data_IF_652160116010
#
_entry.id   IF_652160116010
#
_cell.length_a   1.000
_cell.length_b   1.000
_cell.length_c   1.000
_cell.angle_alpha   90.00
_cell.angle_beta   90.00
_cell.angle_gamma   90.00
#
_symmetry.space_group_name_H-M   'P 1'
#
loop_
_entity.id
_entity.type
_entity.pdbx_description
1 polymer ?
#
# COMPACT_ATOMS: atom_id res chain seq x y z
N UNK A 1 34.40 -18.33 9.75
CA UNK A 1 32.79 -18.62 8.47
C UNK A 1 32.17 -18.34 9.83
N UNK A 2 31.49 -18.81 10.80
CA UNK A 2 30.74 -18.16 11.59
C UNK A 2 30.45 -17.11 11.92
N UNK A 3 30.76 -15.94 11.98
CA UNK A 3 30.99 -15.11 11.71
C UNK A 3 30.49 -14.00 10.57
N UNK A 4 31.23 -14.82 9.59
CA UNK A 4 29.88 -14.35 8.54
C UNK A 4 28.80 -14.60 7.97
N UNK A 5 28.59 -15.72 8.55
CA UNK A 5 27.75 -16.15 8.51
C UNK A 5 26.44 -15.14 9.34
N UNK A 6 26.65 -15.58 10.79
CA UNK A 6 25.60 -14.24 11.44
C UNK A 6 25.61 -12.74 10.50
N UNK A 7 26.51 -12.41 10.01
CA UNK A 7 26.65 -11.16 9.47
C UNK A 7 25.30 -10.89 8.13
N UNK A 8 25.78 -12.03 7.33
CA UNK A 8 25.05 -12.11 6.20
C UNK A 8 23.41 -12.48 6.57
N UNK A 9 23.03 -13.13 7.74
CA UNK A 9 21.86 -13.18 8.32
C UNK A 9 21.00 -11.81 8.97
N UNK A 10 21.81 -11.08 9.35
CA UNK A 10 21.39 -9.98 9.98
C UNK A 10 21.19 -8.91 9.09
N UNK A 11 22.42 -8.89 7.69
CA UNK A 11 21.70 -7.91 6.25
C UNK A 11 20.72 -8.32 5.52
N UNK A 12 20.31 -9.45 5.77
CA UNK A 12 18.84 -9.51 5.10
C UNK A 12 17.42 -8.74 5.84
N UNK A 13 17.52 -7.84 6.71
CA UNK A 13 16.08 -7.66 7.33
C UNK A 13 16.33 -6.32 6.96
N UNK A 14 15.85 -6.24 5.61
CA UNK A 14 15.57 -4.58 4.87
C UNK A 14 14.17 -5.01 4.20
N UNK A 15 12.98 -4.64 5.26
CA UNK A 15 12.04 -4.78 4.39
C UNK A 15 11.25 -3.46 3.75
N UNK A 16 11.01 -3.72 2.52
CA UNK A 16 10.47 -2.79 1.80
C UNK A 16 9.07 -3.01 1.67
N UNK A 17 8.39 -2.34 3.29
CA UNK A 17 6.87 -2.68 3.24
C UNK A 17 6.45 -0.95 2.54
N UNK A 18 5.32 -1.57 1.69
CA UNK A 18 4.62 -0.11 1.09
C UNK A 18 3.95 0.05 2.84
N UNK A 19 4.11 1.64 3.24
CA UNK A 19 2.97 1.39 3.86
C UNK A 19 1.92 2.46 3.13
N UNK A 20 0.66 1.49 3.20
CA UNK A 20 -0.55 1.79 2.50
C UNK A 20 -1.29 2.07 3.78
N UNK A 21 -1.84 3.07 4.14
CA UNK A 21 -2.56 3.79 5.40
C UNK A 21 -4.49 3.33 4.75
N UNK A 22 -5.15 2.56 5.53
CA UNK A 22 -6.62 2.09 5.20
C UNK A 22 -7.34 3.21 6.10
N UNK A 23 -8.32 3.38 5.84
CA UNK A 23 -9.43 4.07 6.45
C UNK A 23 -11.03 3.80 5.82
N UNK A 24 -12.10 4.17 6.71
CA UNK A 24 -13.45 4.51 6.35
C UNK A 24 -13.81 5.59 6.55
N UNK A 25 -14.17 6.47 5.29
CA UNK A 25 -14.89 7.96 5.53
C UNK A 25 -16.13 7.68 6.38
N UNK A 26 -16.50 8.70 7.15
CA UNK A 26 -18.10 8.70 7.80
C UNK A 26 -19.18 8.79 7.09
N UNK A 27 -19.16 8.57 5.77
CA UNK A 27 -20.16 7.98 4.57
C UNK A 27 -20.23 6.66 4.10
N UNK A 28 -19.10 6.07 4.51
CA UNK A 28 -18.77 4.74 4.18
C UNK A 28 -17.85 4.48 3.01
N UNK A 29 -16.99 5.16 2.68
CA UNK A 29 -15.90 5.03 1.56
C UNK A 29 -15.01 4.27 2.05
N UNK A 30 -14.37 3.40 1.08
CA UNK A 30 -13.19 2.56 1.43
C UNK A 30 -11.86 3.09 1.13
N UNK A 31 -10.57 3.71 1.99
CA UNK A 31 -10.07 4.87 1.50
C UNK A 31 -8.42 3.76 1.44
N UNK A 32 -7.77 4.11 0.48
CA UNK A 32 -6.12 3.36 0.16
C UNK A 32 -5.35 4.25 -0.02
N UNK A 33 -4.28 4.62 0.94
CA UNK A 33 -3.59 5.94 0.49
C UNK A 33 -2.05 5.05 0.75
N UNK A 34 -1.38 5.63 -0.17
CA UNK A 34 0.65 5.28 0.06
C UNK A 34 1.12 6.61 -0.11
N UNK A 35 1.89 6.74 0.85
CA UNK A 35 2.43 8.36 0.58
C UNK A 35 4.24 7.68 -0.38
N UNK A 36 4.18 9.00 -1.25
CA UNK A 36 5.37 8.62 -2.01
C UNK A 36 6.50 10.12 -1.23
N UNK A 37 7.74 9.61 -1.44
CA UNK A 37 8.75 10.86 -1.06
C UNK A 37 9.54 11.20 -2.75
N UNK A 38 8.55 10.69 -3.53
CA UNK A 38 9.41 10.10 -4.59
C UNK A 38 9.20 11.68 -5.82
N UNK A 39 8.50 11.75 -7.09
CA UNK A 39 8.16 12.96 -7.79
C UNK A 39 7.05 13.35 -7.25
N UNK A 40 6.70 14.59 -6.60
CA UNK A 40 5.50 15.25 -6.60
C UNK A 40 4.30 15.09 -7.29
N UNK A 41 3.71 13.81 -7.29
CA UNK A 41 2.63 13.36 -8.58
C UNK A 41 2.13 12.67 -7.47
N UNK A 42 0.42 12.97 -7.80
CA UNK A 42 -1.12 12.53 -7.48
C UNK A 42 -1.49 12.10 -8.01
N UNK A 43 -2.16 10.84 -8.16
CA UNK A 43 -2.80 9.66 -8.99
C UNK A 43 -3.64 8.95 -7.59
N UNK A 44 -4.96 8.96 -8.85
CA UNK A 44 -6.25 8.86 -7.86
C UNK A 44 -7.23 7.89 -8.43
N UNK A 45 -7.51 6.85 -7.46
CA UNK A 45 -8.76 5.92 -8.73
C UNK A 45 -9.83 5.75 -7.97
N UNK A 46 -11.42 6.01 -8.61
CA UNK A 46 -12.04 5.64 -7.60
C UNK A 46 -13.27 4.83 -8.28
N UNK A 47 -13.80 3.62 -7.87
CA UNK A 47 -14.09 2.41 -8.19
C UNK A 47 -15.44 2.27 -7.65
N UNK A 48 -16.85 2.40 -8.61
CA UNK A 48 -17.70 1.88 -8.24
C UNK A 48 -19.15 0.76 -8.56
N UNK A 49 -19.26 0.09 -7.18
CA UNK A 49 -20.22 -0.68 -7.83
C UNK A 49 -21.44 -0.26 -8.29
N UNK A 50 -21.29 0.09 -10.00
CA UNK A 50 -21.98 0.70 -10.40
C UNK A 50 -22.82 0.41 -11.95
N UNK A 51 -22.55 -0.86 -11.91
CA UNK A 51 -22.53 -1.67 -13.39
C UNK A 51 -24.12 -1.99 -13.88
N UNK A 52 -24.58 -1.71 -15.36
CA UNK A 52 -25.86 -1.66 -15.65
C UNK A 52 -26.96 -2.77 -15.12
N UNK A 53 -25.96 -4.14 -15.08
CA UNK A 53 -26.41 -5.37 -14.66
C UNK A 53 -27.50 -4.91 -13.15
N UNK A 54 -27.46 -4.04 -12.61
CA UNK A 54 -27.82 -3.66 -11.43
C UNK A 54 -29.46 -3.06 -11.92
N UNK A 55 -28.97 -2.36 -13.46
CA UNK A 55 -30.50 -1.38 -12.99
C UNK A 55 -31.64 -2.39 -13.29
N UNK A 56 -32.11 -3.21 -13.72
CA UNK A 56 -33.50 -4.10 -13.31
C UNK A 56 -34.00 -3.98 -14.89
#
# INVERSE_FOLDING_TARGET
MRILVLLLLFASSAQAKLDIQHWTTPEGAKVFFAQTKGLPILDIALNFDAAASRDG
#
